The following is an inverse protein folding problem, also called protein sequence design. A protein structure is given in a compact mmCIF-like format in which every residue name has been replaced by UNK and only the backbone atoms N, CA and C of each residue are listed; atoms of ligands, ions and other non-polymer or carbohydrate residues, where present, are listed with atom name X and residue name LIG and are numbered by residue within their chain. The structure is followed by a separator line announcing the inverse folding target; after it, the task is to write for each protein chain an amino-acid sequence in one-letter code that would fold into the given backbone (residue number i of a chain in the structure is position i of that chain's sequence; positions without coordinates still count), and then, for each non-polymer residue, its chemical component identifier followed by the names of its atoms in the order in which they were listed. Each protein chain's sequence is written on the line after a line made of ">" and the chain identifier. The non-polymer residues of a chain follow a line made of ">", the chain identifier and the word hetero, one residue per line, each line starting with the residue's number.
data_IF_132145326003
#
_entry.id   IF_132145326003
#
_cell.length_a   1.000
_cell.length_b   1.000
_cell.length_c   1.000
_cell.angle_alpha   90.00
_cell.angle_beta   90.00
_cell.angle_gamma   90.00
#
_symmetry.space_group_name_H-M   'P 1'
#
loop_
_entity.id
_entity.type
_entity.pdbx_description
1 polymer ?
#
# COMPACT_ATOMS: atom_id res chain seq x y z
N UNK A 1 -17.49 15.70 -23.08
CA UNK A 1 -16.68 14.66 -22.00
C UNK A 1 -16.78 15.46 -20.60
N UNK A 2 -16.79 14.46 -19.53
CA UNK A 2 -16.79 15.18 -18.07
C UNK A 2 -14.82 15.42 -18.00
N UNK A 3 -14.84 16.89 -17.44
CA UNK A 3 -13.78 17.24 -17.02
C UNK A 3 -13.23 16.92 -15.50
N UNK A 4 -12.30 16.00 -15.50
CA UNK A 4 -11.89 14.71 -14.47
C UNK A 4 -10.92 15.84 -13.31
N UNK A 5 -10.36 17.58 -14.28
CA UNK A 5 -9.90 18.04 -13.43
C UNK A 5 -10.97 19.49 -12.83
N UNK A 6 -11.96 19.19 -13.26
CA UNK A 6 -12.99 20.45 -12.29
C UNK A 6 -13.40 20.02 -10.69
N UNK A 7 -13.11 21.01 -9.79
CA UNK A 7 -13.54 20.87 -8.78
C UNK A 7 -14.02 20.39 -7.90
N UNK A 8 -15.63 20.31 -8.15
CA UNK A 8 -16.74 19.56 -8.15
C UNK A 8 -16.33 18.00 -8.31
N UNK A 9 -15.35 17.57 -9.16
CA UNK A 9 -15.19 16.26 -9.47
C UNK A 9 -14.55 15.33 -8.53
N UNK A 10 -13.35 16.42 -8.52
CA UNK A 10 -12.78 16.37 -7.37
C UNK A 10 -13.38 15.85 -6.01
N UNK A 11 -13.54 16.93 -5.55
CA UNK A 11 -14.47 17.34 -4.36
C UNK A 11 -15.72 15.87 -3.94
N UNK A 12 -16.06 15.00 -5.09
CA UNK A 12 -17.35 14.02 -5.09
C UNK A 12 -15.99 12.78 -4.33
N UNK A 13 -15.00 12.79 -5.31
CA UNK A 13 -14.06 11.51 -5.57
C UNK A 13 -13.69 11.67 -4.17
N UNK A 14 -12.96 12.68 -3.56
CA UNK A 14 -13.04 12.74 -1.87
C UNK A 14 -13.62 12.30 -1.36
N UNK A 15 -14.47 12.74 -1.03
CA UNK A 15 -15.98 12.81 -0.67
C UNK A 15 -16.44 11.03 -0.20
N UNK A 16 -16.31 10.39 -1.64
CA UNK A 16 -16.43 9.23 -1.97
C UNK A 16 -15.67 8.42 -1.05
N UNK A 17 -14.39 8.52 -1.62
CA UNK A 17 -12.72 8.14 -0.79
C UNK A 17 -13.21 8.00 0.97
N UNK A 18 -13.45 9.16 1.39
CA UNK A 18 -13.68 8.75 2.62
C UNK A 18 -13.95 8.40 3.42
N UNK A 19 -15.67 8.00 3.01
CA UNK A 19 -16.70 7.24 3.63
C UNK A 19 -16.22 5.81 3.38
N UNK A 20 -15.19 5.42 2.05
CA UNK A 20 -15.12 4.33 1.05
C UNK A 20 -13.90 3.79 3.03
N UNK A 21 -12.94 4.50 3.45
CA UNK A 21 -12.03 4.17 4.43
C UNK A 21 -12.70 4.34 5.36
N UNK A 22 -13.65 4.77 5.87
CA UNK A 22 -14.43 5.06 7.14
C UNK A 22 -15.07 3.69 6.80
N UNK A 23 -15.61 3.04 6.57
CA UNK A 23 -16.12 1.61 6.21
C UNK A 23 -15.00 0.61 6.20
N UNK A 24 -13.80 0.54 5.97
CA UNK A 24 -12.61 -0.17 5.23
C UNK A 24 -12.22 -0.20 7.39
N UNK A 25 -11.94 1.13 7.78
CA UNK A 25 -11.58 1.24 9.19
C UNK A 25 -12.34 0.54 9.84
N UNK A 26 -13.94 0.44 10.17
CA UNK A 26 -14.67 -0.74 10.20
C UNK A 26 -14.41 -1.94 10.53
N UNK A 27 -14.05 -2.57 9.13
CA UNK A 27 -14.09 -3.89 9.11
C UNK A 27 -12.56 -3.77 9.24
N UNK A 28 -11.75 -3.01 9.73
CA UNK A 28 -10.38 -3.77 9.99
C UNK A 28 -9.88 -3.51 11.26
N UNK A 29 -10.70 -2.45 12.44
CA UNK A 29 -10.92 -2.23 13.65
C UNK A 29 -11.70 -3.87 14.35
N UNK A 30 -12.42 -4.22 13.10
CA UNK A 30 -13.21 -5.43 14.15
C UNK A 30 -12.50 -7.01 13.67
N UNK A 31 -10.94 -6.78 12.84
CA UNK A 31 -10.83 -7.85 12.73
C UNK A 31 -8.97 -7.57 13.48
N UNK A 32 -8.81 -6.43 13.80
CA UNK A 32 -7.68 -6.02 15.10
C UNK A 32 -8.14 -6.22 16.23
N UNK A 33 -9.53 -6.08 16.75
CA UNK A 33 -10.55 -6.33 18.28
C UNK A 33 -10.84 -8.22 18.30
N UNK A 34 -10.80 -9.03 17.11
CA UNK A 34 -10.79 -10.28 17.14
C UNK A 34 -9.29 -10.74 17.41
N UNK A 35 -8.52 -10.44 16.51
CA UNK A 35 -6.59 -11.10 16.66
C UNK A 35 -5.62 -10.34 17.37
N UNK A 36 -6.95 -8.94 18.47
CA UNK A 36 -5.67 -8.80 19.50
C UNK A 36 -5.65 -9.89 20.62
N UNK A 37 -6.43 -10.09 20.85
CA UNK A 37 -7.04 -10.99 21.97
C UNK A 37 -5.88 -13.06 21.55
N UNK A 38 -5.36 -12.97 20.38
CA UNK A 38 -5.10 -14.20 19.99
C UNK A 38 -3.83 -14.13 19.90
N UNK A 39 -2.97 -12.52 19.53
CA UNK A 39 -1.80 -12.16 19.27
C UNK A 39 -1.17 -11.09 20.37
N UNK A 40 -1.68 -9.90 20.28
CA UNK A 40 -1.07 -9.19 21.28
C UNK A 40 -1.27 -9.29 22.35
N UNK A 41 -2.01 -9.73 23.30
CA UNK A 41 -2.23 -10.36 24.67
C UNK A 41 -1.27 -11.38 25.01
N UNK A 42 -1.26 -12.07 24.29
CA UNK A 42 -0.04 -13.54 24.71
C UNK A 42 1.28 -12.97 24.40
N UNK A 43 1.35 -11.92 23.57
CA UNK A 43 3.25 -11.52 23.33
C UNK A 43 3.39 -10.68 24.52
N UNK A 44 2.25 -9.73 25.16
CA UNK A 44 2.37 -8.58 26.22
C UNK A 44 2.65 -9.71 27.53
N UNK A 45 1.79 -10.45 27.72
CA UNK A 45 2.11 -11.34 28.69
C UNK A 45 2.98 -12.16 28.93
N UNK A 46 4.22 -12.29 27.85
CA UNK A 46 5.18 -13.06 27.20
C UNK A 46 4.99 -14.76 27.67
N UNK A 47 3.77 -14.74 27.14
CA UNK A 47 3.29 -16.26 26.77
C UNK A 47 3.91 -16.86 25.38
N UNK A 48 3.76 -16.57 24.59
CA UNK A 48 4.29 -16.27 22.94
C UNK A 48 6.01 -15.57 23.34
N UNK A 49 6.67 -16.52 22.30
CA UNK A 49 8.08 -16.24 21.87
C UNK A 49 8.12 -15.58 21.24
N UNK A 50 9.19 -14.39 21.45
CA UNK A 50 9.09 -13.49 20.45
C UNK A 50 10.20 -14.34 18.81
N UNK A 51 9.17 -14.32 18.11
CA UNK A 51 9.67 -14.18 16.79
C UNK A 51 9.73 -13.38 15.96
N UNK A 52 11.11 -12.93 15.35
CA UNK A 52 11.32 -11.82 14.22
C UNK A 52 10.18 -11.31 13.07
N UNK A 53 8.92 -12.70 12.60
CA UNK A 53 7.97 -11.54 11.87
C UNK A 53 7.32 -11.24 12.55
N UNK A 54 6.98 -11.29 13.80
CA UNK A 54 6.06 -10.92 14.64
C UNK A 54 6.15 -9.16 14.73
N UNK A 55 7.44 -8.31 14.30
CA UNK A 55 7.97 -6.84 14.27
C UNK A 55 6.99 -6.52 13.00
N UNK A 56 7.12 -6.94 11.91
CA UNK A 56 7.17 -6.06 10.62
C UNK A 56 5.41 -6.33 10.69
N UNK A 57 5.26 -7.35 11.46
CA UNK A 57 3.76 -7.95 11.31
C UNK A 57 2.83 -6.66 12.24
N UNK A 58 3.79 -6.52 13.71
CA UNK A 58 3.10 -4.88 14.06
C UNK A 58 2.78 -3.31 14.01
N UNK A 59 4.00 -3.50 13.34
CA UNK A 59 4.75 -2.50 12.78
C UNK A 59 3.36 -1.67 11.51
N UNK A 60 3.26 -2.85 10.56
CA UNK A 60 2.03 -2.34 9.91
C UNK A 60 0.75 -2.81 10.21
N UNK A 61 0.74 -3.38 11.35
CA UNK A 61 -0.94 -3.16 11.55
C UNK A 61 -1.03 -1.88 12.39
N UNK A 62 -0.13 -1.70 12.84
CA UNK A 62 -0.61 -0.47 13.87
C UNK A 62 -0.15 1.04 13.06
N UNK A 63 0.79 0.72 11.66
CA UNK A 63 1.14 2.23 10.86
C UNK A 63 -0.08 2.16 10.30
N UNK A 64 -0.64 1.22 9.55
CA UNK A 64 -2.12 1.29 8.80
C UNK A 64 -3.35 1.46 9.45
N UNK A 65 -3.81 1.58 11.30
CA UNK A 65 -4.91 1.90 11.63
C UNK A 65 -4.87 3.28 11.81
N UNK A 66 -3.38 3.77 12.73
CA UNK A 66 -2.81 5.26 12.10
C UNK A 66 -3.08 5.79 11.16
N UNK A 67 -2.98 5.43 9.92
CA UNK A 67 -2.48 5.96 8.22
C UNK A 67 -4.04 6.29 8.26
N UNK A 68 -5.04 5.53 8.51
CA UNK A 68 -6.26 5.18 8.16
C UNK A 68 -6.95 6.60 8.75
N UNK A 69 -6.78 6.78 10.52
CA UNK A 69 -7.72 7.61 11.16
C UNK A 69 -6.98 9.02 10.70
N UNK A 70 -5.30 9.36 10.25
CA UNK A 70 -4.90 10.25 10.10
C UNK A 70 -5.72 10.71 8.66
N UNK A 71 -6.11 9.89 7.70
CA UNK A 71 -6.52 9.84 6.37
C UNK A 71 -8.13 10.56 6.71
N UNK A 72 -8.57 10.05 8.04
CA UNK A 72 -10.02 11.18 8.00
C UNK A 72 -10.27 12.28 8.78
N UNK A 73 -8.95 12.39 9.44
CA UNK A 73 -8.56 13.88 9.99
C UNK A 73 -8.67 14.71 9.23
N UNK A 74 -7.51 13.86 8.24
CA UNK A 74 -7.52 15.39 7.09
C UNK A 74 -8.31 16.11 6.24
N UNK A 75 -9.88 15.30 6.13
CA UNK A 75 -11.13 15.91 6.18
C UNK A 75 -11.90 16.71 6.98
N UNK A 76 -11.25 16.43 8.09
CA UNK A 76 -12.21 17.40 9.51
C UNK A 76 -12.09 18.66 9.66
N UNK A 77 -12.74 20.00 9.55
CA UNK A 77 -12.55 20.54 9.46
C UNK A 77 -12.27 21.70 10.78
N UNK A 78 -12.12 20.65 12.14
CA UNK A 78 -11.36 21.16 13.13
C UNK A 78 -9.56 20.97 13.01
N UNK A 79 -9.32 20.64 12.50
CA UNK A 79 -7.75 20.05 12.24
C UNK A 79 -6.86 21.15 11.61
N UNK A 80 -7.23 22.40 11.29
CA UNK A 80 -6.51 23.40 10.15
C UNK A 80 -4.90 23.46 10.71
N UNK A 81 -4.74 23.58 12.11
CA UNK A 81 -3.86 24.33 12.97
C UNK A 81 -2.61 22.84 12.90
N UNK A 82 -2.96 21.91 12.57
CA UNK A 82 -2.24 20.60 12.58
C UNK A 82 -1.73 20.04 11.25
N UNK A 83 -2.93 20.16 10.56
CA UNK A 83 -2.72 19.52 9.08
C UNK A 83 -1.28 19.37 8.25
N UNK A 84 -0.28 20.12 8.49
CA UNK A 84 1.40 20.61 7.71
C UNK A 84 1.70 18.93 8.31
N UNK A 85 1.88 18.75 10.31
CA UNK A 85 1.69 17.77 10.91
C UNK A 85 1.14 16.27 10.14
N UNK A 86 0.00 16.41 10.02
CA UNK A 86 -0.70 15.23 9.45
C UNK A 86 -0.34 14.45 8.35
N UNK A 87 -0.42 15.96 7.19
CA UNK A 87 0.21 15.39 5.72
C UNK A 87 1.45 15.07 5.28
N UNK A 88 2.55 15.51 6.41
CA UNK A 88 3.75 14.92 6.50
C UNK A 88 3.95 13.61 7.25
N UNK A 89 3.13 13.17 8.25
CA UNK A 89 2.92 12.13 8.86
C UNK A 89 2.29 10.41 7.71
N UNK A 90 1.29 11.18 6.97
CA UNK A 90 1.09 10.29 5.94
C UNK A 90 1.79 9.20 5.11
N UNK A 91 2.63 9.83 4.51
CA UNK A 91 3.82 9.10 3.72
C UNK A 91 4.53 8.06 4.68
N UNK A 92 5.29 8.86 5.43
CA UNK A 92 5.77 7.63 6.66
C UNK A 92 5.34 6.42 6.90
N UNK A 93 3.66 6.39 7.43
CA UNK A 93 2.93 5.77 7.66
C UNK A 93 2.82 4.54 6.31
N UNK A 94 2.15 5.23 5.35
CA UNK A 94 2.56 4.40 3.97
C UNK A 94 3.27 3.56 3.91
N UNK A 95 4.32 4.07 3.72
CA UNK A 95 6.08 4.01 3.43
C UNK A 95 5.82 2.53 4.52
N UNK A 96 5.76 2.71 5.74
CA UNK A 96 5.74 1.83 7.08
C UNK A 96 4.94 0.59 6.53
N UNK A 97 3.56 0.37 6.49
CA UNK A 97 2.35 -0.31 6.25
C UNK A 97 3.11 -0.58 4.71
N UNK A 98 3.20 -0.36 3.62
CA UNK A 98 3.98 -0.98 2.88
C UNK A 98 5.09 -2.37 2.81
N UNK A 99 5.93 -1.47 3.20
CA UNK A 99 7.41 -2.01 3.47
C UNK A 99 7.29 -3.22 4.57
N UNK A 100 6.34 -2.89 5.25
CA UNK A 100 6.08 -4.43 6.21
C UNK A 100 5.35 -5.13 6.22
N UNK A 101 4.43 -5.00 5.09
CA UNK A 101 2.98 -5.89 4.03
C UNK A 101 3.81 -6.66 3.17
N UNK A 102 4.85 -5.86 2.42
CA UNK A 102 6.22 -7.03 1.95
C UNK A 102 6.57 -7.90 2.43
N UNK A 103 7.19 -7.56 3.78
CA UNK A 103 8.17 -8.56 4.78
C UNK A 103 7.13 -9.20 5.02
N UNK A 104 6.02 -9.04 5.67
CA UNK A 104 5.37 -10.30 6.32
C UNK A 104 4.89 -11.28 5.10
N UNK A 105 4.72 -11.11 4.15
CA UNK A 105 4.47 -12.01 2.69
C UNK A 105 5.76 -12.54 2.58
N UNK A 106 7.31 -11.89 2.51
CA UNK A 106 8.40 -12.69 2.24
C UNK A 106 8.67 -13.66 3.19
N UNK A 107 8.08 -13.92 4.60
CA UNK A 107 8.46 -14.63 5.26
C UNK A 107 8.40 -16.30 4.73
N UNK A 108 6.82 -16.10 4.37
CA UNK A 108 6.22 -17.42 3.60
C UNK A 108 7.59 -18.40 2.47
N UNK A 109 7.70 -17.89 1.69
CA UNK A 109 8.71 -18.33 0.60
C UNK A 109 9.91 -18.42 1.67
N UNK A 110 10.74 -17.62 2.63
CA UNK A 110 11.82 -17.88 3.49
C UNK A 110 11.71 -19.09 4.00
N UNK A 111 10.77 -19.10 4.67
CA UNK A 111 10.00 -20.65 5.24
C UNK A 111 10.25 -21.92 4.26
N UNK A 112 9.54 -21.89 3.45
CA UNK A 112 9.74 -22.54 2.03
C UNK A 112 11.16 -23.32 1.49
N UNK A 113 11.61 -22.14 1.14
CA UNK A 113 13.08 -22.64 0.57
C UNK A 113 14.50 -22.11 1.68
N UNK A 114 13.97 -22.35 2.96
CA UNK A 114 14.81 -22.57 4.22
C UNK A 114 15.94 -23.21 4.10
N UNK A 115 16.35 -24.15 3.11
CA UNK A 115 17.36 -25.05 2.54
C UNK A 115 18.36 -24.58 1.88
N UNK A 116 17.36 -23.74 0.94
CA UNK A 116 18.37 -22.54 -0.73
C UNK A 116 18.86 -21.52 -0.02
N UNK A 117 20.46 -21.55 -0.05
CA UNK A 117 20.76 -20.19 0.58
C UNK A 117 20.55 -19.45 -0.10
N UNK A 118 21.03 -19.83 -1.51
CA UNK A 118 20.89 -18.89 -2.22
C UNK A 118 19.26 -17.96 -2.74
N UNK A 119 18.26 -18.67 -2.89
CA UNK A 119 17.00 -18.04 -2.51
C UNK A 119 16.85 -17.08 -1.09
N UNK A 120 17.17 -17.60 -0.24
CA UNK A 120 17.32 -17.10 0.89
C UNK A 120 18.06 -15.78 1.08
N UNK A 121 19.39 -15.57 0.52
CA UNK A 121 20.13 -14.58 0.69
C UNK A 121 19.56 -13.34 -0.46
N UNK A 122 18.54 -13.75 -1.55
CA UNK A 122 17.74 -12.79 -2.73
C UNK A 122 16.53 -12.32 -2.06
N UNK A 123 16.15 -13.26 -0.72
CA UNK A 123 14.26 -12.87 -0.76
C UNK A 123 14.73 -11.60 0.75
N UNK A 124 16.40 -11.81 1.39
CA UNK A 124 16.97 -11.00 2.49
C UNK A 124 17.53 -9.18 1.94
N UNK A 125 18.23 -9.91 0.98
CA UNK A 125 19.09 -8.55 0.11
C UNK A 125 17.81 -8.06 -0.65
N UNK A 126 16.96 -8.30 -1.00
CA UNK A 126 15.81 -7.25 -1.75
C UNK A 126 15.01 -6.49 -0.51
N UNK A 127 14.56 -6.78 0.78
CA UNK A 127 13.71 -6.60 1.61
C UNK A 127 14.37 -5.44 2.44
N UNK A 128 16.17 -5.92 2.55
CA UNK A 128 16.80 -4.67 3.19
C UNK A 128 16.45 -3.72 2.24
N UNK A 129 17.29 -4.05 0.45
CA UNK A 129 16.98 -2.68 -0.08
C UNK A 129 15.84 -1.62 0.08
N UNK A 130 14.28 -2.98 -0.18
CA UNK A 130 13.43 -2.30 -0.13
C UNK A 130 13.13 -1.29 1.30
N UNK A 131 13.41 -1.81 2.45
CA UNK A 131 13.93 -0.85 3.83
C UNK A 131 14.50 0.58 3.36
N UNK A 132 15.92 0.36 3.04
CA UNK A 132 16.71 1.28 2.47
C UNK A 132 15.85 2.46 1.59
N UNK A 133 15.35 1.65 0.75
CA UNK A 133 14.62 3.23 -0.04
C UNK A 133 13.37 3.82 0.55
N UNK A 134 12.07 2.89 1.01
CA UNK A 134 11.89 3.44 2.28
C UNK A 134 12.19 4.55 3.41
N UNK A 135 12.92 4.40 3.88
CA UNK A 135 13.69 5.22 4.73
C UNK A 135 14.37 6.25 3.98
N UNK A 136 14.63 6.69 3.08
CA UNK A 136 15.53 7.63 2.17
C UNK A 136 14.14 8.23 1.72
N UNK A 137 13.18 7.55 1.69
CA UNK A 137 11.64 8.29 1.03
C UNK A 137 11.37 9.19 2.23
N UNK A 138 11.00 8.64 3.12
CA UNK A 138 10.94 9.30 4.52
C UNK A 138 12.03 10.33 5.32
N UNK A 139 13.34 10.61 4.90
CA UNK A 139 14.13 11.23 5.21
C UNK A 139 13.56 12.46 4.17
N UNK A 140 13.81 11.80 2.95
CA UNK A 140 13.62 13.56 2.19
C UNK A 140 12.07 13.97 2.52
N UNK A 141 11.47 13.28 2.85
CA UNK A 141 9.98 14.14 2.63
C UNK A 141 9.79 14.80 4.38
N UNK A 142 10.73 14.10 5.12
CA UNK A 142 11.32 15.40 6.59
C UNK A 142 12.13 16.05 6.08
N UNK A 143 13.24 16.39 5.33
CA UNK A 143 14.09 17.26 4.90
C UNK A 143 13.57 18.65 3.55
N UNK A 144 12.06 17.90 3.16
CA UNK A 144 11.57 18.95 2.19
C UNK A 144 11.35 20.25 3.16
N UNK A 145 11.22 21.75 2.67
CA UNK A 145 10.63 22.35 3.38
C UNK A 145 9.09 22.56 3.19
N UNK A 146 8.37 23.12 4.10
CA UNK A 146 6.78 22.85 4.15
C UNK A 146 6.11 23.50 2.51
N UNK A 147 5.29 22.76 2.38
CA UNK A 147 4.49 23.04 1.35
C UNK A 147 3.60 23.85 1.40
N UNK A 148 3.61 25.28 0.88
CA UNK A 148 2.17 26.04 1.36
C UNK A 148 1.02 25.08 1.01
N UNK A 149 0.84 25.29 2.34
CA UNK A 149 -0.77 24.75 3.20
C UNK A 149 -1.87 25.50 2.25
N UNK A 150 -3.11 24.62 1.53
CA UNK A 150 -4.25 25.90 1.17
C UNK A 150 -5.21 25.10 1.85
N UNK A 151 -6.02 26.01 2.74
CA UNK A 151 -7.12 25.49 3.40
C UNK A 151 -8.29 25.89 2.45
N UNK A 152 -8.76 25.51 1.60
CA UNK A 152 -10.05 25.88 1.31
C UNK A 152 -10.88 26.56 1.89
N UNK A 153 -12.14 26.99 1.65
CA UNK A 153 -13.26 27.47 2.41
C UNK A 153 -14.33 26.17 3.50
N UNK A 154 -13.82 25.30 2.57
CA UNK A 154 -14.51 23.62 3.30
C UNK A 154 -13.86 23.15 4.57
N UNK A 155 -12.56 23.84 4.32
CA UNK A 155 -12.16 23.05 5.99
C UNK A 155 -11.05 21.62 5.79
N UNK A 156 -10.78 21.29 4.30
CA UNK A 156 -10.21 20.35 4.00
C UNK A 156 -8.43 20.51 3.83
N UNK A 157 -8.02 19.48 4.50
CA UNK A 157 -6.41 19.74 4.37
C UNK A 157 -5.74 19.09 2.82
N UNK A 158 -5.56 19.79 2.44
CA UNK A 158 -5.02 19.88 0.91
C UNK A 158 -3.38 20.61 0.89
N UNK A 159 -2.72 19.56 0.33
CA UNK A 159 -1.62 20.25 -0.16
C UNK A 159 -1.69 21.16 -1.47
N UNK A 160 -1.39 22.54 -1.97
CA UNK A 160 -1.64 22.72 -2.48
C UNK A 160 -0.43 22.52 -4.14
N UNK A 161 -1.42 22.04 -4.49
CA UNK A 161 -0.83 22.01 -6.10
C UNK A 161 0.53 22.35 -6.72
N UNK A 162 1.81 21.49 -6.48
CA UNK A 162 3.06 22.11 -7.16
C UNK A 162 2.80 22.60 -8.53
N UNK A 163 3.58 23.95 -7.95
CA UNK A 163 3.33 24.74 -9.59
C UNK A 163 3.66 23.94 -10.76
N UNK A 164 2.66 23.60 -11.70
CA UNK A 164 2.73 23.25 -12.77
C UNK A 164 3.95 23.26 -13.65
N UNK A 165 5.51 22.29 -13.16
CA UNK A 165 6.69 21.95 -13.48
C UNK A 165 7.49 21.08 -12.72
N UNK A 166 6.66 20.54 -11.66
CA UNK A 166 7.84 19.65 -10.83
C UNK A 166 7.08 18.38 -11.27
N UNK A 167 7.97 17.74 -11.41
CA UNK A 167 7.94 15.82 -12.11
C UNK A 167 7.11 15.29 -10.68
N UNK A 168 6.51 13.72 -10.71
CA UNK A 168 5.61 13.58 -9.46
C UNK A 168 7.66 13.01 -9.16
N UNK A 169 7.34 12.94 -7.58
CA UNK A 169 8.87 12.39 -6.86
C UNK A 169 8.80 11.06 -7.95
N UNK A 170 10.02 11.16 -8.45
CA UNK A 170 10.95 9.74 -9.35
C UNK A 170 11.01 8.75 -8.42
N UNK A 171 11.65 9.05 -7.15
CA UNK A 171 11.83 8.00 -6.29
C UNK A 171 10.68 7.28 -5.35
N UNK A 172 9.13 8.09 -5.56
CA UNK A 172 8.33 7.41 -5.27
C UNK A 172 7.71 6.24 -6.14
N UNK A 173 7.47 6.61 -7.56
CA UNK A 173 7.51 5.58 -8.63
C UNK A 173 8.39 4.62 -8.53
N UNK A 174 9.33 4.75 -8.21
CA UNK A 174 10.35 3.56 -7.98
C UNK A 174 10.35 2.75 -7.16
N UNK A 175 10.24 3.51 -5.90
CA UNK A 175 9.89 2.29 -4.78
C UNK A 175 8.23 2.06 -5.08
N UNK A 176 7.33 2.31 -5.66
CA UNK A 176 6.11 1.52 -5.99
C UNK A 176 6.38 0.46 -6.81
N UNK A 177 6.89 0.83 -7.92
CA UNK A 177 6.97 0.12 -8.65
C UNK A 177 7.86 -1.43 -8.75
N UNK A 178 9.02 -0.98 -7.74
CA UNK A 178 9.80 -2.03 -7.43
C UNK A 178 9.30 -2.72 -5.98
N UNK A 179 8.70 -2.10 -5.48
CA UNK A 179 7.81 -2.60 -4.59
C UNK A 179 6.66 -3.76 -5.19
N UNK A 180 5.82 -3.08 -5.75
CA UNK A 180 5.11 -4.09 -7.02
C UNK A 180 5.49 -5.29 -7.39
N UNK A 181 6.61 -5.29 -7.71
CA UNK A 181 7.66 -6.56 -8.79
C UNK A 181 8.48 -7.51 -7.89
N UNK A 182 8.37 -6.79 -6.60
CA UNK A 182 8.79 -7.65 -5.28
C UNK A 182 7.71 -8.22 -4.48
N UNK A 183 6.93 -7.90 -4.78
CA UNK A 183 5.42 -9.07 -3.88
C UNK A 183 5.03 -9.55 -4.87
N UNK A 184 5.19 -9.60 -6.53
CA UNK A 184 4.66 -10.46 -7.88
C UNK A 184 6.26 -11.83 -7.52
N UNK A 185 7.10 -11.02 -7.36
CA UNK A 185 8.54 -12.24 -7.58
C UNK A 185 7.78 -12.86 -6.10
N UNK A 186 8.05 -12.65 -4.40
CA UNK A 186 7.91 -12.92 -3.62
C UNK A 186 6.78 -13.90 -3.92
N UNK A 187 5.59 -13.93 -4.38
CA UNK A 187 4.14 -14.56 -4.84
C UNK A 187 4.30 -15.59 -5.34
N UNK A 188 5.24 -14.95 -6.79
CA UNK A 188 5.43 -16.76 -7.44
C UNK A 188 6.70 -17.32 -6.79
N UNK A 189 7.35 -17.08 -6.63
CA UNK A 189 8.29 -18.04 -5.21
C UNK A 189 7.39 -18.77 -4.31
N UNK A 190 6.60 -18.12 -3.81
CA UNK A 190 5.82 -18.84 -2.72
C UNK A 190 4.49 -20.40 -3.69
N UNK A 191 4.00 -19.60 -5.01
CA UNK A 191 3.48 -20.87 -5.06
C UNK A 191 4.22 -21.95 -5.82
N UNK A 192 5.29 -21.19 -6.80
CA UNK A 192 6.20 -22.22 -7.07
C UNK A 192 6.96 -23.34 -5.95
N UNK A 193 7.04 -22.99 -4.73
CA UNK A 193 7.61 -23.81 -3.80
C UNK A 193 6.48 -25.12 -2.95
N UNK A 194 5.15 -24.34 -3.44
CA UNK A 194 4.39 -24.76 -2.73
C UNK A 194 3.52 -26.21 -3.89
N UNK A 195 3.32 -25.76 -4.99
CA UNK A 195 3.41 -26.49 -6.23
C UNK A 195 4.34 -27.70 -6.55
N UNK A 196 6.12 -27.49 -5.87
CA UNK A 196 6.72 -28.65 -5.53
C UNK A 196 6.62 -29.84 -4.42
N UNK A 197 5.62 -29.12 -2.69
CA UNK A 197 4.87 -29.62 -2.32
C UNK A 197 4.02 -30.61 -2.56
N UNK A 198 4.20 -31.61 -3.50
CA UNK A 198 2.99 -33.08 -3.88
C UNK A 198 1.84 -32.79 -2.85
N UNK A 199 1.74 -33.08 -1.49
CA UNK A 199 0.25 -33.26 -1.36
C UNK A 199 -0.13 -31.63 -1.12
N UNK A 200 0.54 -30.53 -1.27
CA UNK A 200 -0.22 -29.28 -1.16
C UNK A 200 -1.37 -29.10 -2.30
N UNK A 201 -1.47 -29.22 -3.21
CA UNK A 201 -2.72 -29.46 -4.40
C UNK A 201 -3.82 -29.51 -3.92
N UNK A 202 -4.12 -30.01 -2.79
CA UNK A 202 -5.25 -30.40 -2.16
C UNK A 202 -6.06 -29.45 -0.80
N UNK A 203 -4.77 -28.57 -0.91
CA UNK A 203 -5.14 -27.98 0.58
C UNK A 203 -6.27 -27.09 0.04
N UNK A 204 -7.11 -26.63 1.11
CA UNK A 204 -7.94 -25.42 0.85
C UNK A 204 -7.35 -23.90 0.95
N UNK A 205 -5.98 -23.85 1.63
CA UNK A 205 -4.94 -23.16 1.50
C UNK A 205 -4.46 -22.76 0.26
N UNK A 206 -4.75 -23.65 -0.86
CA UNK A 206 -3.61 -23.58 -1.94
C UNK A 206 -4.96 -23.06 -3.05
N UNK A 207 -6.13 -23.27 -2.99
CA UNK A 207 -7.18 -23.11 -3.87
C UNK A 207 -7.32 -21.52 -3.25
N UNK A 208 -7.47 -20.96 -1.85
CA UNK A 208 -7.54 -19.39 -1.60
C UNK A 208 -5.81 -18.63 -1.99
N UNK A 209 -4.78 -19.23 -1.83
CA UNK A 209 -3.71 -18.38 -2.06
C UNK A 209 -4.05 -17.99 -3.45
N UNK A 210 -4.08 -19.54 -4.65
CA UNK A 210 -3.35 -19.34 -5.85
C UNK A 210 -5.13 -18.25 -6.38
N UNK A 211 -5.90 -18.14 -6.28
CA UNK A 211 -6.99 -17.46 -6.41
C UNK A 211 -7.40 -16.06 -6.42
N UNK A 212 -6.95 -15.99 -4.96
CA UNK A 212 -6.61 -14.27 -4.59
C UNK A 212 -5.30 -13.74 -4.81
N UNK A 213 -4.68 -14.71 -4.45
CA UNK A 213 -3.56 -13.84 -4.92
C UNK A 213 -2.64 -13.67 -6.53
N UNK A 214 -3.25 -14.65 -7.08
CA UNK A 214 -2.69 -14.35 -8.65
C UNK A 214 -3.94 -13.30 -9.30
N UNK A 215 -5.27 -12.87 -8.96
CA UNK A 215 -6.21 -12.79 -9.46
C UNK A 215 -5.86 -11.21 -8.83
N UNK A 216 -5.19 -10.61 -7.66
CA UNK A 216 -4.47 -9.20 -7.54
C UNK A 216 -3.17 -9.08 -8.06
N UNK A 217 -2.49 -9.85 -8.36
CA UNK A 217 -1.34 -9.44 -8.95
C UNK A 217 -1.70 -9.05 -10.30
N UNK A 218 -2.56 -10.02 -11.25
CA UNK A 218 -2.60 -9.69 -12.53
C UNK A 218 -3.56 -8.44 -12.80
N UNK A 219 -5.09 -8.08 -11.55
CA UNK A 219 -5.64 -6.64 -12.05
C UNK A 219 -4.96 -5.75 -11.46
N UNK A 220 -3.56 -6.16 -10.70
CA UNK A 220 -3.09 -4.38 -10.15
C UNK A 220 -2.24 -3.87 -11.59
N UNK A 221 -1.41 -5.35 -12.03
CA UNK A 221 -0.26 -5.12 -13.40
C UNK A 221 -1.07 -4.62 -14.50
N UNK A 222 -2.30 -5.27 -14.95
CA UNK A 222 -3.08 -4.22 -15.82
C UNK A 222 -3.57 -2.91 -15.53
N UNK A 223 -3.79 -2.71 -14.04
CA UNK A 223 -3.59 -1.45 -14.22
C UNK A 223 -2.80 -0.25 -14.06
N UNK A 224 -1.62 -0.90 -13.10
CA UNK A 224 -0.65 0.07 -13.46
C UNK A 224 0.14 -0.11 -15.07
N UNK A 225 0.29 -1.08 -15.62
CA UNK A 225 0.42 -0.56 -17.18
C UNK A 225 0.07 -0.09 -17.90
N UNK A 226 -1.94 0.08 -17.65
CA UNK A 226 -2.40 0.96 -18.56
C UNK A 226 -1.70 2.53 -18.63
N UNK A 227 -1.93 2.76 -16.53
CA UNK A 227 -2.13 4.09 -16.49
C UNK A 227 -0.69 4.84 -16.78
N UNK A 228 0.36 4.20 -16.62
CA UNK A 228 1.70 3.88 -17.27
C UNK A 228 2.09 4.66 -18.58
N UNK A 229 1.00 3.72 -19.32
CA UNK A 229 0.99 4.08 -20.71
C UNK A 229 0.40 4.91 -21.51
N UNK A 230 -0.79 5.34 -20.63
CA UNK A 230 -1.38 6.60 -20.74
C UNK A 230 -0.81 7.59 -20.50
N UNK A 231 -0.28 7.86 -19.59
CA UNK A 231 0.74 9.32 -19.42
C UNK A 231 1.88 9.39 -20.16
N UNK A 232 2.27 8.24 -21.15
CA UNK A 232 3.58 8.42 -22.01
C UNK A 232 3.31 8.75 -23.27
N UNK A 233 1.63 8.39 -23.57
CA UNK A 233 1.20 9.17 -24.96
C UNK A 233 0.41 10.82 -24.91
N UNK A 234 0.96 11.43 -24.39
CA UNK A 234 0.50 13.11 -23.89
C UNK A 234 0.43 13.72 -25.38
N UNK A 235 1.27 12.72 -26.23
CA UNK A 235 1.49 13.28 -27.49
C UNK A 235 0.44 12.47 -28.70
N UNK A 236 -1.18 12.38 -28.45
CA UNK A 236 -2.00 12.23 -28.94
C UNK A 236 -1.90 10.45 -29.45
N UNK A 237 -3.12 10.24 -28.97
CA UNK A 237 -4.22 9.07 -29.17
C UNK A 237 -4.79 8.61 -27.93
N UNK A 238 -6.08 8.87 -27.93
CA UNK A 238 -7.15 8.54 -26.70
C UNK A 238 -6.69 7.00 -26.38
N UNK A 239 -6.81 7.23 -24.85
CA UNK A 239 -6.89 5.88 -24.39
C UNK A 239 -8.85 5.61 -24.92
N UNK A 240 -9.24 4.52 -25.05
CA UNK A 240 -10.13 4.67 -25.59
C UNK A 240 -11.09 4.04 -24.65
N UNK A 241 -12.40 4.56 -24.71
CA UNK A 241 -13.13 4.21 -23.26
C UNK A 241 -14.05 3.48 -23.52
N UNK A 242 -13.99 2.59 -24.97
CA UNK A 242 -15.18 1.60 -24.80
C UNK A 242 -15.62 0.34 -24.07
N UNK A 243 -14.23 0.30 -23.30
CA UNK A 243 -14.59 -1.19 -22.35
C UNK A 243 -15.03 -1.03 -21.15
N UNK A 244 -15.49 -0.04 -20.55
CA UNK A 244 -16.06 0.36 -19.57
C UNK A 244 -17.69 0.46 -19.80
N UNK A 245 -18.14 0.78 -21.23
CA UNK A 245 -19.36 0.35 -21.89
C UNK A 245 -19.86 -0.89 -21.60
N UNK A 246 -18.69 -1.76 -22.02
CA UNK A 246 -19.50 -3.44 -22.35
C UNK A 246 -20.00 -4.10 -21.27
N UNK A 247 -19.56 -3.19 -19.81
CA UNK A 247 -20.06 -4.36 -18.63
C UNK A 247 -21.32 -3.42 -17.98
N UNK A 248 -21.63 -2.75 -18.83
CA UNK A 248 -23.08 -1.68 -18.33
C UNK A 248 -24.64 -2.17 -19.05
N UNK A 249 -24.23 -2.95 -20.02
CA UNK A 249 -25.66 -4.13 -20.74
C UNK A 249 -25.65 -5.17 -20.11
#
# INVERSE_FOLDING_TARGET
>A
MVDWKSEDVEQTIQKVYVRFVSVLIGVFLYYFVLSFYDVEIPLILKKKRFVLPYVPYLIGRYSAMTGAIMTILTFSTSYGKHCDRILRGMPILDALVLTSSSTNIMFRPLALFRQNRYVVVVLVTFTVAQWLMSISAVIITFLAPPAPLVVPLGGDCSAAHPPSGDKPGVLAIFFYLFTMSWDALILGLTIFGLSRLIPAHTSPLWIRLYRQGVGYVLATYECVFRHAWCDGQRDGILCDSRIFNEYQN
#
